data_IF_215197514786
#
_entry.id   IF_215197514786
#
_cell.length_a   1.000
_cell.length_b   1.000
_cell.length_c   1.000
_cell.angle_alpha   90.00
_cell.angle_beta   90.00
_cell.angle_gamma   90.00
#
_symmetry.space_group_name_H-M   'P 1'
#
loop_
_entity.id
_entity.type
_entity.pdbx_description
1 polymer ?
#
# COMPACT_ATOMS: atom_id res chain seq x y z
N UNK A 1 18.12 -36.54 10.72
CA UNK A 1 18.56 -36.37 9.57
C UNK A 1 17.69 -35.68 8.65
N UNK A 2 17.59 -34.37 8.18
CA UNK A 2 17.46 -33.77 6.82
C UNK A 2 17.69 -32.47 7.24
N UNK A 3 18.87 -31.64 6.98
CA UNK A 3 19.24 -30.59 6.77
C UNK A 3 19.19 -30.40 5.70
N UNK A 4 18.57 -29.70 4.79
CA UNK A 4 18.16 -29.01 3.67
C UNK A 4 19.48 -28.02 3.79
N UNK A 5 19.88 -28.16 2.81
CA UNK A 5 21.18 -27.13 1.92
C UNK A 5 20.00 -25.81 1.39
N UNK A 6 20.23 -24.80 1.72
CA UNK A 6 19.90 -23.33 1.37
C UNK A 6 21.43 -23.35 0.26
N UNK A 7 21.19 -24.08 -0.98
CA UNK A 7 22.23 -23.41 -1.97
C UNK A 7 22.02 -22.40 -2.11
N UNK A 8 22.56 -21.32 -1.63
CA UNK A 8 22.54 -19.56 -2.15
C UNK A 8 23.02 -19.96 -4.01
N UNK A 9 22.31 -20.11 -4.99
CA UNK A 9 23.05 -20.12 -6.34
C UNK A 9 23.44 -18.95 -6.73
N UNK A 10 24.42 -18.10 -5.83
CA UNK A 10 24.94 -17.03 -6.58
C UNK A 10 24.64 -16.99 -8.09
N UNK A 11 23.64 -16.32 -9.07
CA UNK A 11 23.70 -16.60 -10.09
C UNK A 11 24.98 -15.43 -10.64
N UNK A 12 25.94 -15.80 -10.79
CA UNK A 12 27.16 -15.35 -11.85
C UNK A 12 27.05 -15.31 -13.28
N UNK A 13 26.15 -13.65 -13.02
CA UNK A 13 26.21 -12.81 -14.36
C UNK A 13 27.52 -12.73 -14.82
N UNK A 14 27.41 -13.47 -16.31
CA UNK A 14 29.15 -12.82 -16.97
C UNK A 14 29.13 -12.29 -17.89
N UNK A 15 29.60 -11.13 -16.65
CA UNK A 15 30.12 -9.33 -17.65
C UNK A 15 30.85 -9.80 -18.66
N UNK A 16 30.67 -10.16 -19.86
CA UNK A 16 31.33 -10.07 -21.29
C UNK A 16 31.98 -8.53 -21.16
N UNK A 17 33.15 -8.27 -20.71
CA UNK A 17 34.15 -7.34 -20.24
C UNK A 17 34.20 -6.80 -21.64
N UNK A 18 33.93 -5.49 -22.19
CA UNK A 18 34.22 -5.16 -23.38
C UNK A 18 36.10 -4.74 -23.30
N UNK A 19 36.59 -5.16 -24.40
CA UNK A 19 38.39 -5.08 -24.23
C UNK A 19 38.76 -3.25 -23.92
N UNK A 20 37.69 -2.64 -23.55
CA UNK A 20 37.83 -0.89 -23.28
C UNK A 20 37.90 -0.54 -21.63
N UNK A 21 37.92 -1.90 -20.73
CA UNK A 21 37.60 -2.26 -19.15
C UNK A 21 37.00 -0.94 -18.78
N UNK A 22 36.17 -0.32 -19.39
CA UNK A 22 34.65 0.30 -19.13
C UNK A 22 33.20 -0.72 -18.58
N UNK A 23 32.88 -0.58 -17.30
CA UNK A 23 31.75 -1.44 -17.03
C UNK A 23 30.91 -1.19 -18.14
N UNK A 24 30.01 -1.61 -19.27
CA UNK A 24 28.69 -1.72 -20.12
C UNK A 24 27.92 -1.34 -20.34
N UNK A 25 27.27 0.30 -20.01
CA UNK A 25 26.18 0.78 -19.39
C UNK A 25 25.12 0.24 -20.16
N UNK A 26 24.21 -0.89 -18.80
CA UNK A 26 23.20 -1.46 -19.38
C UNK A 26 21.92 -0.56 -19.62
N UNK A 27 21.82 -0.31 -21.42
CA UNK A 27 20.91 0.31 -21.40
C UNK A 27 19.35 -0.19 -21.64
N UNK A 28 19.03 -0.12 -20.48
CA UNK A 28 17.51 0.12 -20.20
C UNK A 28 16.56 0.12 -21.22
N UNK A 29 15.40 -0.67 -21.97
CA UNK A 29 14.72 -0.01 -22.37
C UNK A 29 13.30 0.64 -21.98
N UNK A 30 12.65 1.69 -22.59
CA UNK A 30 11.26 2.29 -21.99
C UNK A 30 10.39 1.26 -21.19
N UNK A 31 9.84 1.83 -20.13
CA UNK A 31 8.62 0.37 -19.63
C UNK A 31 7.69 0.92 -20.51
N UNK A 32 6.27 -0.46 -20.26
CA UNK A 32 5.82 -0.45 -21.67
C UNK A 32 4.42 0.73 -21.42
N UNK A 33 3.78 0.84 -22.78
CA UNK A 33 2.77 1.98 -22.94
C UNK A 33 1.83 1.48 -22.20
N UNK A 34 1.39 2.68 -21.36
CA UNK A 34 -0.11 2.41 -21.05
C UNK A 34 -1.26 2.05 -21.75
N UNK A 35 -2.19 1.87 -21.63
CA UNK A 35 -3.26 0.92 -22.36
C UNK A 35 -4.52 2.52 -22.12
N UNK A 36 -4.80 3.81 -23.22
CA UNK A 36 -5.60 4.57 -22.85
C UNK A 36 -6.98 4.25 -22.23
N UNK A 37 -7.54 3.01 -22.34
CA UNK A 37 -8.99 2.49 -22.24
C UNK A 37 -8.64 1.85 -20.81
N UNK A 38 -7.73 0.90 -20.67
CA UNK A 38 -7.76 0.19 -19.14
C UNK A 38 -8.22 -1.01 -19.30
N UNK A 39 -8.91 -1.03 -18.23
CA UNK A 39 -10.22 -1.97 -18.06
C UNK A 39 -11.59 -1.52 -17.20
N UNK A 40 -11.40 -0.54 -16.97
CA UNK A 40 -12.42 0.54 -16.28
C UNK A 40 -13.70 0.68 -17.09
N UNK A 41 -14.31 0.71 -18.02
CA UNK A 41 -15.17 0.03 -18.85
C UNK A 41 -16.15 -1.23 -18.86
N UNK A 42 -15.35 -2.31 -18.27
CA UNK A 42 -15.46 -3.89 -18.14
C UNK A 42 -15.78 -3.74 -16.58
N UNK A 43 -15.93 -2.91 -15.45
CA UNK A 43 -15.94 -3.11 -14.34
C UNK A 43 -17.77 -2.69 -13.79
N UNK A 44 -18.38 -3.13 -13.49
CA UNK A 44 -19.64 -3.16 -13.36
C UNK A 44 -19.54 -1.32 -12.40
N UNK A 45 -21.13 -0.53 -12.00
CA UNK A 45 -21.20 0.65 -11.68
C UNK A 45 -21.17 0.49 -10.39
N UNK A 46 -20.40 1.62 -9.95
CA UNK A 46 -19.87 1.71 -8.06
C UNK A 46 -21.17 1.30 -7.52
N UNK A 47 -21.04 0.88 -6.36
CA UNK A 47 -22.23 0.36 -5.59
C UNK A 47 -22.32 1.78 -4.85
N UNK A 48 -23.63 1.73 -4.53
CA UNK A 48 -24.38 3.06 -4.02
C UNK A 48 -23.90 3.83 -2.84
N UNK A 49 -23.82 5.00 -2.41
CA UNK A 49 -23.01 5.49 -1.10
C UNK A 49 -23.77 4.84 0.04
N UNK A 50 -25.30 4.07 -0.12
CA UNK A 50 -25.54 3.73 1.18
C UNK A 50 -25.14 2.23 1.11
N UNK A 51 -24.18 1.23 0.26
CA UNK A 51 -23.76 -0.13 0.48
C UNK A 51 -22.44 0.27 1.00
N UNK A 52 -21.98 -0.92 1.42
CA UNK A 52 -20.62 -0.84 2.15
C UNK A 52 -19.30 -0.44 1.35
N UNK A 53 -18.73 -0.04 1.18
CA UNK A 53 -17.96 0.09 -0.59
C UNK A 53 -16.31 0.05 0.61
N UNK A 54 -15.45 -0.26 -0.55
CA UNK A 54 -13.85 -0.13 -0.16
C UNK A 54 -13.44 0.74 -0.47
N UNK A 55 -12.68 1.96 -0.24
CA UNK A 55 -12.32 2.84 -0.66
C UNK A 55 -10.53 2.87 -0.53
N UNK A 56 -9.80 2.86 -1.67
CA UNK A 56 -8.41 3.00 -1.36
C UNK A 56 -7.78 4.33 -1.49
N UNK A 57 -7.22 5.11 -0.95
CA UNK A 57 -6.82 6.58 -0.52
C UNK A 57 -5.16 5.97 -0.91
N UNK A 58 -4.45 6.97 -2.25
CA UNK A 58 -3.44 6.99 -2.61
C UNK A 58 -2.98 8.20 -2.22
N UNK A 59 -1.57 8.68 -2.46
CA UNK A 59 -1.22 10.12 -2.70
C UNK A 59 -0.03 9.28 -3.61
N UNK A 60 0.46 9.98 -4.69
CA UNK A 60 1.48 9.30 -5.83
C UNK A 60 1.84 10.58 -6.16
N UNK A 61 3.43 10.29 -6.91
CA UNK A 61 4.35 11.48 -7.63
C UNK A 61 5.44 10.90 -8.56
N UNK A 62 4.56 11.23 -9.85
CA UNK A 62 5.53 10.47 -11.29
C UNK A 62 5.38 9.53 -11.31
N UNK A 63 4.63 8.20 -10.53
CA UNK A 63 4.19 6.83 -10.99
C UNK A 63 3.75 7.07 -12.59
N UNK A 64 4.29 6.04 -12.90
CA UNK A 64 4.33 5.47 -14.51
C UNK A 64 2.77 4.94 -14.43
N UNK A 65 2.12 5.65 -15.76
CA UNK A 65 1.47 5.88 -15.87
C UNK A 65 0.15 4.08 -16.03
N UNK A 66 1.32 2.94 -16.83
CA UNK A 66 0.75 2.33 -16.65
C UNK A 66 0.62 1.03 -15.57
N UNK A 67 1.69 1.37 -14.70
CA UNK A 67 1.70 0.64 -12.93
C UNK A 67 0.63 1.42 -12.46
N UNK A 68 0.01 2.64 -12.33
CA UNK A 68 -1.00 3.00 -11.81
C UNK A 68 -1.86 2.53 -12.03
N UNK A 69 -2.59 2.67 -13.59
CA UNK A 69 -3.64 1.52 -13.60
C UNK A 69 -3.30 -0.08 -13.45
N UNK A 70 -2.32 -0.39 -13.33
CA UNK A 70 -2.10 -2.07 -12.79
C UNK A 70 -2.25 -1.68 -11.26
N UNK A 71 -1.72 -1.02 -10.77
CA UNK A 71 -2.29 -1.03 -9.17
C UNK A 71 -3.85 -0.53 -8.84
N UNK A 72 -4.55 0.26 -9.46
CA UNK A 72 -6.28 0.00 -9.19
C UNK A 72 -6.42 -1.23 -9.67
N UNK A 73 -6.18 -1.53 -10.83
CA UNK A 73 -7.04 -3.09 -11.47
C UNK A 73 -6.39 -4.32 -10.13
N UNK A 74 -5.77 -4.05 -9.60
CA UNK A 74 -5.27 -5.55 -8.75
C UNK A 74 -5.81 -4.85 -7.70
N UNK A 75 -6.17 -3.63 -7.07
CA UNK A 75 -6.81 -3.05 -5.68
C UNK A 75 -8.59 -4.24 -5.84
N UNK A 76 -8.74 -3.12 -7.27
CA UNK A 76 -10.12 -3.87 -8.06
C UNK A 76 -10.39 -5.40 -7.86
N UNK A 77 -9.74 -6.25 -8.23
CA UNK A 77 -9.72 -7.46 -8.18
C UNK A 77 -9.62 -8.25 -6.70
N UNK A 78 -9.20 -7.30 -6.06
CA UNK A 78 -8.95 -7.30 -4.34
C UNK A 78 -10.04 -6.87 -3.66
N UNK A 79 -11.51 -6.49 -4.50
CA UNK A 79 -12.16 -6.05 -3.92
C UNK A 79 -12.32 -4.23 -3.50
N UNK A 80 -11.90 -3.79 -4.10
CA UNK A 80 -11.68 -2.70 -3.47
C UNK A 80 -12.96 -2.01 -4.94
N UNK A 81 -13.49 -1.26 -4.83
CA UNK A 81 -15.12 -0.14 -4.84
C UNK A 81 -14.92 1.07 -5.75
N UNK A 82 -14.00 2.22 -5.14
CA UNK A 82 -13.67 3.10 -5.27
C UNK A 82 -12.17 3.89 -4.94
N UNK A 83 -11.28 4.58 -5.64
CA UNK A 83 -10.46 4.96 -5.66
C UNK A 83 -10.05 6.50 -5.02
N UNK A 84 -9.23 7.34 -4.27
CA UNK A 84 -8.93 8.81 -4.23
C UNK A 84 -7.91 8.78 -4.06
N UNK A 85 -7.53 9.53 -5.68
CA UNK A 85 -6.01 9.47 -5.63
C UNK A 85 -5.61 11.07 -5.87
N UNK A 86 -4.74 11.23 -4.87
CA UNK A 86 -4.15 12.88 -4.46
C UNK A 86 -2.73 12.56 -5.57
N UNK A 87 -2.58 13.30 -6.44
CA UNK A 87 -1.53 13.53 -7.37
C UNK A 87 -0.57 14.97 -7.68
N UNK A 88 0.56 14.57 -7.10
CA UNK A 88 1.65 15.36 -6.88
C UNK A 88 2.82 15.26 -7.68
N UNK A 89 2.26 15.18 -8.98
CA UNK A 89 3.33 14.85 -10.50
C UNK A 89 3.81 16.41 -10.85
N UNK A 90 4.85 16.87 -10.94
CA UNK A 90 5.29 17.97 -11.31
C UNK A 90 5.08 18.38 -13.17
N UNK A 91 5.55 17.29 -13.27
CA UNK A 91 6.39 17.17 -14.74
C UNK A 91 4.78 17.22 -15.55
N UNK A 92 5.15 18.07 -16.72
CA UNK A 92 4.15 18.29 -17.48
C UNK A 92 3.78 17.33 -18.68
N UNK A 93 4.43 16.44 -19.16
CA UNK A 93 4.58 15.25 -20.47
C UNK A 93 3.96 14.35 -19.38
N UNK A 94 4.55 14.03 -18.01
CA UNK A 94 3.74 12.85 -16.66
C UNK A 94 2.26 13.44 -16.20
N UNK A 95 2.02 14.77 -16.25
CA UNK A 95 0.87 14.95 -16.13
C UNK A 95 -0.62 14.82 -17.21
N UNK A 96 -0.43 14.84 -18.04
CA UNK A 96 -0.69 14.48 -19.33
C UNK A 96 -0.90 13.06 -19.67
N UNK A 97 -0.10 12.35 -19.14
CA UNK A 97 0.19 11.13 -19.71
C UNK A 97 -0.67 10.73 -18.34
N UNK A 98 -0.65 10.90 -17.19
CA UNK A 98 -1.60 10.29 -15.75
C UNK A 98 -2.61 10.50 -16.28
N UNK A 99 -3.14 11.70 -16.45
CA UNK A 99 -4.41 12.30 -16.74
C UNK A 99 -5.38 11.51 -18.04
N UNK A 100 -4.27 10.79 -18.92
CA UNK A 100 -5.20 10.36 -20.01
C UNK A 100 -5.55 8.76 -19.60
N UNK A 101 -4.55 8.10 -18.92
CA UNK A 101 -4.70 7.16 -18.08
C UNK A 101 -5.43 7.21 -17.11
N UNK A 102 -6.00 8.10 -15.84
CA UNK A 102 -6.75 7.77 -15.05
C UNK A 102 -8.33 8.20 -15.93
N UNK A 103 -8.36 8.94 -17.31
CA UNK A 103 -9.68 9.50 -17.50
C UNK A 103 -11.02 8.29 -17.27
N UNK A 104 -10.26 7.19 -17.95
CA UNK A 104 -11.26 5.60 -18.22
C UNK A 104 -12.33 5.73 -16.95
N UNK A 105 -11.33 5.72 -16.26
CA UNK A 105 -11.70 5.68 -14.26
C UNK A 105 -12.40 6.51 -13.59
N UNK A 106 -12.00 7.70 -14.33
CA UNK A 106 -12.98 8.95 -13.74
C UNK A 106 -13.91 8.80 -13.97
N UNK A 107 -14.25 8.69 -15.92
CA UNK A 107 -15.35 8.30 -16.47
C UNK A 107 -16.37 7.47 -15.93
N UNK A 108 -15.79 6.47 -15.70
CA UNK A 108 -16.60 4.99 -14.76
C UNK A 108 -17.24 5.42 -13.22
N UNK A 109 -16.38 6.58 -12.36
CA UNK A 109 -16.87 6.87 -11.24
C UNK A 109 -15.85 6.09 -10.29
N UNK A 110 -15.49 5.11 -10.64
CA UNK A 110 -13.97 4.34 -10.00
C UNK A 110 -12.97 5.22 -8.85
N UNK A 111 -12.48 6.43 -9.80
CA UNK A 111 -11.40 7.14 -9.84
C UNK A 111 -11.94 8.43 -9.53
N UNK A 112 -11.69 8.87 -8.10
CA UNK A 112 -11.87 10.82 -7.70
C UNK A 112 -10.38 11.17 -7.78
N UNK A 113 -9.74 12.06 -8.72
CA UNK A 113 -8.62 12.14 -9.47
C UNK A 113 -8.54 13.70 -9.11
N UNK A 114 -7.58 13.72 -8.04
CA UNK A 114 -7.56 15.20 -7.45
C UNK A 114 -5.95 15.89 -7.56
N UNK A 115 -6.39 16.72 -8.63
CA UNK A 115 -5.15 17.35 -8.77
C UNK A 115 -4.70 18.62 -8.31
N UNK A 116 -5.56 19.05 -7.72
CA UNK A 116 -5.09 20.75 -6.57
C UNK A 116 -3.63 20.30 -5.66
N UNK A 117 -3.38 19.21 -5.35
CA UNK A 117 -2.32 19.08 -4.97
C UNK A 117 -0.50 18.89 -5.87
N UNK A 118 -0.99 19.00 -7.18
CA UNK A 118 0.34 19.12 -8.31
C UNK A 118 1.19 20.25 -7.86
N UNK A 119 2.53 19.45 -7.73
CA UNK A 119 3.73 20.06 -7.47
C UNK A 119 3.71 20.82 -6.48
N UNK A 120 3.05 20.46 -5.16
CA UNK A 120 3.35 20.42 -4.02
C UNK A 120 4.56 20.18 -3.20
N UNK A 121 5.44 20.70 -2.72
CA UNK A 121 7.05 20.38 -2.24
C UNK A 121 6.10 19.87 -1.07
N UNK A 122 5.93 19.19 -0.64
CA UNK A 122 5.22 18.62 0.83
C UNK A 122 6.69 18.72 1.92
N UNK A 123 7.95 18.67 1.65
CA UNK A 123 8.45 18.54 2.69
C UNK A 123 8.85 20.27 3.14
N UNK A 124 8.50 21.14 2.33
CA UNK A 124 8.66 22.51 2.82
C UNK A 124 7.17 23.02 3.11
N UNK A 125 6.14 22.33 2.93
CA UNK A 125 5.06 22.74 3.47
C UNK A 125 4.37 22.27 4.89
N UNK A 126 4.54 23.11 5.67
CA UNK A 126 4.03 23.02 6.88
C UNK A 126 2.59 22.88 7.07
N UNK A 127 2.11 22.05 7.62
CA UNK A 127 0.35 21.20 8.31
C UNK A 127 -0.23 22.06 7.89
N UNK A 128 0.29 23.40 8.81
CA UNK A 128 -0.64 24.72 8.56
C UNK A 128 -0.88 25.63 7.70
N UNK A 129 0.16 25.11 6.25
CA UNK A 129 -0.58 25.80 5.25
C UNK A 129 -1.30 25.52 4.20
N UNK A 130 -1.39 24.38 4.39
CA UNK A 130 -2.93 23.68 4.11
C UNK A 130 -4.07 24.35 4.09
N UNK A 131 -4.31 24.83 5.37
CA UNK A 131 -5.69 25.55 5.89
C UNK A 131 -5.67 27.11 5.11
N UNK A 132 -4.67 27.59 4.39
CA UNK A 132 -4.63 29.00 4.42
C UNK A 132 -4.90 29.13 2.65
N UNK A 133 -5.79 30.03 2.51
CA UNK A 133 -6.61 30.91 1.38
C UNK A 133 -6.56 29.78 -0.07
N UNK A 134 -5.96 28.55 -0.43
CA UNK A 134 -6.14 27.72 -1.73
C UNK A 134 -6.98 26.67 -1.53
N UNK A 135 -6.41 25.55 -0.50
CA UNK A 135 -7.04 24.46 -0.27
C UNK A 135 -8.53 23.96 0.08
N UNK A 136 -8.87 25.56 0.95
CA UNK A 136 -10.37 25.39 1.52
C UNK A 136 -10.54 23.85 2.55
N UNK A 137 -9.50 23.61 3.06
CA UNK A 137 -9.59 22.47 4.22
C UNK A 137 -9.17 22.85 5.14
N UNK A 138 -10.15 22.27 6.53
CA UNK A 138 -9.70 22.47 7.60
C UNK A 138 -8.81 21.06 8.39
N UNK A 139 -7.18 21.03 7.99
CA UNK A 139 -6.84 20.15 8.58
C UNK A 139 -6.93 20.36 10.44
N UNK A 140 -7.92 19.19 10.76
CA UNK A 140 -8.71 19.27 12.21
C UNK A 140 -7.30 18.49 13.24
N UNK A 141 -6.72 19.52 13.96
CA UNK A 141 -6.05 18.63 14.53
C UNK A 141 -6.51 17.98 15.61
N UNK A 142 -6.61 16.65 16.26
CA UNK A 142 -7.13 15.54 16.46
C UNK A 142 -8.01 16.20 17.48
N UNK A 143 -9.32 15.88 17.39
CA UNK A 143 -10.63 15.89 17.59
C UNK A 143 -10.61 16.60 19.49
N UNK A 144 -9.59 15.79 20.07
CA UNK A 144 -9.11 15.76 21.11
C UNK A 144 -8.46 17.22 22.35
N UNK A 145 -7.68 17.81 21.03
CA UNK A 145 -7.36 19.10 21.38
C UNK A 145 -8.69 20.49 20.75
N UNK A 146 -9.43 20.05 19.93
CA UNK A 146 -10.54 21.00 19.82
C UNK A 146 -11.35 21.01 20.53
N UNK A 147 -11.26 20.05 21.98
CA UNK A 147 -12.32 20.13 23.18
C UNK A 147 -11.61 20.86 23.80
N UNK A 148 -10.36 20.78 24.18
CA UNK A 148 -9.77 21.40 25.00
C UNK A 148 -9.58 23.15 24.82
N UNK A 149 -9.69 23.02 23.29
CA UNK A 149 -9.78 24.68 22.83
C UNK A 149 -10.79 25.38 22.51
N UNK A 150 -12.46 24.40 23.44
CA UNK A 150 -13.46 25.03 23.31
C UNK A 150 -14.12 25.72 22.44
N UNK A 151 -14.09 24.51 21.16
CA UNK A 151 -15.30 24.73 20.24
C UNK A 151 -16.74 24.76 20.15
N UNK A 152 -17.04 25.49 21.45
CA UNK A 152 -18.76 25.61 21.57
C UNK A 152 -19.32 27.62 21.26
N UNK A 153 -18.10 28.04 21.03
CA UNK A 153 -18.34 29.89 20.66
C UNK A 153 -17.75 30.12 19.56
N UNK A 154 -18.44 30.25 18.55
CA UNK A 154 -18.33 30.60 17.49
C UNK A 154 -18.14 32.27 17.50
N UNK A 155 -18.15 33.11 18.49
CA UNK A 155 -17.95 34.02 18.67
C UNK A 155 -16.42 34.74 19.56
N UNK A 156 -15.63 33.83 19.69
CA UNK A 156 -14.42 34.31 20.16
C UNK A 156 -13.33 34.57 19.47
N UNK A 157 -12.80 35.33 18.74
CA UNK A 157 -11.62 35.80 18.18
C UNK A 157 -10.40 35.60 18.55
N UNK A 158 -9.86 34.21 19.50
CA UNK A 158 -9.41 34.23 20.48
C UNK A 158 -8.16 33.63 19.23
N UNK A 159 -6.87 33.80 18.35
CA UNK A 159 -5.66 33.22 18.43
C UNK A 159 -5.67 31.60 18.74
N UNK A 160 -5.54 30.58 18.40
CA UNK A 160 -5.16 29.46 18.35
C UNK A 160 -3.57 29.40 19.91
N UNK A 161 -4.24 29.48 20.87
CA UNK A 161 -3.03 28.98 21.79
C UNK A 161 -2.25 28.09 21.53
N UNK A 162 -1.18 28.23 21.39
CA UNK A 162 -0.01 26.94 21.66
C UNK A 162 0.05 25.64 22.36
N UNK A 163 -0.94 24.46 21.19
CA UNK A 163 -0.53 23.47 21.14
C UNK A 163 0.89 23.30 20.55
N UNK A 164 2.00 22.82 21.67
CA UNK A 164 3.28 22.94 21.12
C UNK A 164 3.46 21.48 20.84
N UNK A 165 2.17 20.14 20.91
CA UNK A 165 2.38 18.65 20.24
C UNK A 165 1.95 18.80 18.74
N UNK A 166 1.13 19.85 18.43
CA UNK A 166 0.49 19.82 17.25
C UNK A 166 1.47 19.91 15.94
N UNK A 167 2.58 19.92 16.70
CA UNK A 167 3.47 20.52 15.41
C UNK A 167 4.01 19.49 14.46
N UNK A 168 3.27 18.06 14.33
CA UNK A 168 3.98 16.96 14.02
C UNK A 168 2.76 16.30 12.29
N UNK A 169 1.48 16.75 12.07
CA UNK A 169 1.36 16.21 11.33
C UNK A 169 2.12 15.90 10.14
N UNK A 170 2.04 15.03 9.50
CA UNK A 170 2.97 14.55 8.63
C UNK A 170 2.48 15.13 7.29
N UNK A 171 3.05 16.06 6.36
CA UNK A 171 2.41 16.67 5.30
C UNK A 171 1.24 15.72 4.16
N UNK A 172 2.09 14.97 4.20
CA UNK A 172 1.49 13.28 2.89
C UNK A 172 -0.10 13.37 3.86
N UNK A 173 -0.49 13.30 5.11
CA UNK A 173 -1.46 12.98 5.84
C UNK A 173 -2.63 14.58 5.74
N UNK A 174 -2.09 15.40 6.03
CA UNK A 174 -2.11 16.49 5.74
C UNK A 174 -2.81 16.65 4.39
N UNK A 175 -2.83 16.62 3.31
CA UNK A 175 -2.71 16.44 2.21
C UNK A 175 -4.16 15.87 1.83
N UNK A 176 -3.79 14.59 2.22
CA UNK A 176 -5.37 13.55 2.03
C UNK A 176 -6.01 13.65 3.26
N UNK A 177 -5.87 14.47 4.21
CA UNK A 177 -7.50 14.66 5.06
C UNK A 177 -8.05 15.82 3.89
N UNK A 178 -7.39 16.56 3.31
CA UNK A 178 -7.79 18.10 2.79
C UNK A 178 -8.64 17.50 1.39
N UNK A 179 -7.87 16.58 0.75
CA UNK A 179 -8.86 15.93 -0.43
C UNK A 179 -9.83 15.30 -0.23
N UNK A 180 -9.71 14.42 1.07
CA UNK A 180 -11.05 13.58 1.38
C UNK A 180 -12.51 14.10 1.98
N UNK A 181 -11.79 15.61 2.47
CA UNK A 181 -12.93 16.89 2.99
C UNK A 181 -13.95 17.26 1.59
N UNK A 182 -12.96 17.31 0.76
CA UNK A 182 -13.58 18.16 -0.31
C UNK A 182 -14.23 16.62 -1.22
N UNK A 183 -14.64 15.52 -0.56
CA UNK A 183 -15.30 15.21 -1.52
C UNK A 183 -16.69 14.21 -0.61
N UNK A 184 -17.81 15.12 -1.04
CA UNK A 184 -19.40 15.10 -0.41
C UNK A 184 -19.82 13.71 -0.38
N UNK A 185 -19.52 12.58 -1.19
CA UNK A 185 -20.06 11.56 -1.08
C UNK A 185 -19.33 10.45 0.08
N UNK A 186 -17.83 11.01 0.60
CA UNK A 186 -17.14 10.10 1.79
C UNK A 186 -17.73 10.97 2.61
N UNK A 187 -18.72 11.51 2.67
CA UNK A 187 -19.95 12.13 4.10
C UNK A 187 -21.10 11.24 4.77
N UNK A 188 -21.32 10.54 3.43
CA UNK A 188 -22.57 9.45 3.58
C UNK A 188 -21.92 7.86 3.04
N UNK A 189 -20.98 7.66 3.84
CA UNK A 189 -20.41 6.15 3.74
C UNK A 189 -20.87 5.18 4.55
N UNK A 190 -21.79 4.11 3.83
CA UNK A 190 -21.97 3.25 4.64
C UNK A 190 -20.98 2.95 6.00
N UNK A 191 -21.49 2.55 7.13
CA UNK A 191 -20.58 2.42 8.52
C UNK A 191 -19.41 1.35 8.26
N UNK A 192 -19.98 0.57 7.65
CA UNK A 192 -19.58 -0.93 7.60
C UNK A 192 -18.12 -0.76 6.15
N UNK A 193 -18.33 0.76 5.71
CA UNK A 193 -17.69 0.47 4.44
C UNK A 193 -15.57 0.45 5.33
N UNK A 194 -14.89 0.39 4.03
CA UNK A 194 -13.39 0.69 4.50
C UNK A 194 -12.73 1.25 3.69
N UNK A 195 -11.45 1.88 4.72
CA UNK A 195 -10.82 3.42 4.03
C UNK A 195 -9.24 2.03 4.18
N UNK A 196 -8.80 1.97 3.29
CA UNK A 196 -7.09 1.64 3.09
C UNK A 196 -6.49 2.44 2.28
N UNK A 197 -5.50 3.07 3.54
CA UNK A 197 -4.85 4.23 2.48
C UNK A 197 -3.45 3.58 2.67
N UNK A 198 -2.86 3.81 1.12
CA UNK A 198 -1.75 3.11 0.45
C UNK A 198 -1.36 3.76 -0.68
N UNK A 199 0.30 3.28 -0.26
CA UNK A 199 1.48 3.82 -1.32
C UNK A 199 1.39 3.25 -2.80
N UNK A 200 1.29 4.12 -4.12
CA UNK A 200 1.26 3.31 -4.81
C UNK A 200 2.81 2.14 -5.18
N UNK A 201 3.19 1.91 -4.58
CA UNK A 201 4.26 0.82 -4.41
C UNK A 201 4.21 0.03 -3.20
N UNK A 202 2.79 -0.27 -2.86
CA UNK A 202 1.51 -1.01 -2.19
C UNK A 202 1.10 -1.67 -2.72
N UNK A 203 0.94 -3.06 -2.68
CA UNK A 203 -0.07 -4.20 -3.02
C UNK A 203 -0.59 -4.99 -2.50
N UNK A 204 -2.08 -4.71 -1.63
CA UNK A 204 -2.60 -5.79 -0.53
C UNK A 204 -2.90 -6.98 -1.11
N UNK A 205 -2.03 -7.98 -0.69
CA UNK A 205 -2.07 -9.56 -1.01
C UNK A 205 -2.86 -10.06 0.01
N UNK A 206 -4.19 -11.40 -0.26
CA UNK A 206 -5.16 -12.09 0.20
C UNK A 206 -4.86 -13.41 -0.15
N UNK A 207 -4.50 -14.43 0.55
CA UNK A 207 -4.65 -15.68 0.33
C UNK A 207 -5.88 -16.33 -0.84
N UNK A 208 -5.92 -16.81 -2.22
CA UNK A 208 -6.45 -17.50 -2.89
C UNK A 208 -6.56 -18.94 -2.40
N UNK A 209 -7.79 -19.64 -2.81
CA UNK A 209 -7.46 -20.98 -2.48
C UNK A 209 -8.57 -21.50 -3.39
N UNK A 210 -8.52 -21.92 -4.58
CA UNK A 210 -9.01 -22.42 -5.85
C UNK A 210 -9.77 -23.37 -5.91
N UNK A 211 -9.89 -24.49 -4.57
CA UNK A 211 -10.37 -25.33 -4.31
C UNK A 211 -12.20 -25.03 -3.77
N UNK A 212 -12.69 -25.63 -4.70
CA UNK A 212 -14.31 -25.45 -4.67
C UNK A 212 -14.78 -26.02 -3.24
N UNK A 213 -14.19 -26.55 -3.18
CA UNK A 213 -14.37 -27.12 -1.61
C UNK A 213 -13.77 -26.75 -0.24
N UNK A 214 -12.82 -25.50 -0.70
CA UNK A 214 -12.54 -24.60 0.44
C UNK A 214 -14.15 -24.53 1.44
N UNK A 215 -14.14 -24.89 2.99
CA UNK A 215 -15.29 -24.53 3.77
C UNK A 215 -15.39 -22.69 3.27
N UNK A 216 -14.81 -22.05 3.15
CA UNK A 216 -14.93 -20.65 2.76
C UNK A 216 -14.15 -19.76 1.49
N UNK A 217 -15.18 -18.81 1.00
CA UNK A 217 -14.24 -18.46 -0.09
C UNK A 217 -13.23 -17.71 0.08
N UNK A 218 -12.56 -17.45 -0.33
CA UNK A 218 -11.31 -16.59 -0.91
C UNK A 218 -11.99 -14.90 0.07
N UNK A 219 -11.03 -14.75 0.71
CA UNK A 219 -11.17 -13.32 1.56
C UNK A 219 -11.29 -12.23 0.20
N UNK A 220 -12.08 -11.52 0.70
CA UNK A 220 -11.75 -9.55 0.09
C UNK A 220 -12.18 -8.13 0.81
N UNK A 221 -11.52 -7.38 0.14
CA UNK A 221 -11.77 -5.99 1.34
C UNK A 221 -12.79 -6.11 1.88
N UNK A 222 -13.56 -6.33 0.89
CA UNK A 222 -14.96 -6.37 1.29
C UNK A 222 -15.43 -6.97 2.50
N UNK A 223 -14.78 -8.37 2.55
CA UNK A 223 -14.96 -9.28 3.17
C UNK A 223 -14.14 -8.94 4.88
N UNK A 224 -13.18 -8.29 4.62
CA UNK A 224 -12.63 -8.10 5.88
C UNK A 224 -13.45 -6.39 6.33
N UNK A 225 -13.65 -5.95 5.47
CA UNK A 225 -14.64 -4.90 6.13
C UNK A 225 -16.07 -4.96 6.65
N UNK A 226 -16.54 -6.19 6.36
CA UNK A 226 -17.56 -6.86 7.17
C UNK A 226 -17.30 -7.82 8.25
N UNK A 227 -16.01 -8.29 8.13
CA UNK A 227 -15.32 -8.58 9.45
C UNK A 227 -15.08 -7.91 10.63
N UNK A 228 -14.82 -6.58 9.82
CA UNK A 228 -14.11 -5.61 10.97
C UNK A 228 -15.49 -4.74 11.91
N UNK A 229 -16.58 -4.88 10.54
CA UNK A 229 -17.45 -4.14 11.44
C UNK A 229 -18.30 -4.83 12.56
N UNK A 230 -18.45 -6.61 11.84
CA UNK A 230 -19.02 -7.20 13.22
C UNK A 230 -18.64 -7.37 14.39
N UNK A 231 -17.28 -7.27 14.19
CA UNK A 231 -16.73 -7.37 15.59
C UNK A 231 -16.51 -5.88 16.14
N UNK A 232 -16.80 -5.45 15.56
CA UNK A 232 -17.06 -3.91 16.36
C UNK A 232 -15.50 -3.44 16.46
N UNK A 233 -14.65 -3.57 14.98
CA UNK A 233 -13.27 -3.12 14.77
C UNK A 233 -13.00 -1.97 14.27
N UNK A 234 -12.74 -0.90 14.91
CA UNK A 234 -12.36 0.06 13.92
C UNK A 234 -11.16 0.09 12.99
N UNK A 235 -10.49 -0.13 13.13
CA UNK A 235 -9.22 -0.76 12.80
C UNK A 235 -8.28 -1.89 12.80
N UNK A 236 -7.56 -2.29 11.57
CA UNK A 236 -6.72 -3.23 11.28
C UNK A 236 -5.58 -3.35 10.78
N UNK A 237 -3.85 -3.54 11.33
CA UNK A 237 -2.86 -3.41 10.80
C UNK A 237 -2.50 -4.68 9.80
N UNK A 238 -2.42 -4.25 8.77
CA UNK A 238 -1.63 -4.91 7.71
C UNK A 238 -0.28 -5.32 7.62
N UNK A 239 0.31 -6.24 8.08
CA UNK A 239 1.71 -6.14 8.03
C UNK A 239 2.50 -6.15 6.40
N UNK A 240 4.12 -5.11 6.57
CA UNK A 240 4.28 -5.15 5.31
C UNK A 240 5.44 -6.45 5.14
N UNK A 241 5.47 -6.97 3.90
CA UNK A 241 6.77 -7.78 3.41
C UNK A 241 7.14 -6.85 2.34
N UNK A 242 8.95 -6.80 2.73
CA UNK A 242 9.71 -6.07 2.28
C UNK A 242 10.06 -6.67 0.95
N UNK A 243 9.73 -6.34 -0.52
CA UNK A 243 10.22 -7.14 -1.42
C UNK A 243 11.15 -5.76 -2.23
N UNK A 244 12.19 -6.41 -2.56
CA UNK A 244 13.32 -6.63 -3.52
C UNK A 244 13.42 -6.62 -4.72
N UNK A 245 14.41 -6.33 -5.54
CA UNK A 245 14.75 -6.43 -6.96
C UNK A 245 14.38 -7.82 -7.41
N UNK A 246 14.43 -9.00 -6.87
CA UNK A 246 14.14 -10.28 -8.00
C UNK A 246 15.60 -10.56 -8.51
N UNK A 247 17.03 -9.26 -8.35
CA UNK A 247 17.70 -9.56 -9.46
C UNK A 247 18.07 -8.86 -10.53
N UNK A 248 16.74 -7.75 -11.00
CA UNK A 248 16.49 -7.08 -12.20
C UNK A 248 17.43 -5.71 -11.78
N UNK A 249 17.71 -5.48 -13.03
CA UNK A 249 19.04 -4.44 -13.71
C UNK A 249 17.77 -3.47 -13.78
N UNK A 250 16.97 -3.96 -14.80
CA UNK A 250 16.03 -2.73 -15.93
C UNK A 250 14.83 -3.78 -15.38
N UNK A 251 13.68 -2.15 -15.23
CA UNK A 251 12.52 -2.80 -14.94
C UNK A 251 12.00 -3.38 -15.71
N UNK A 252 11.13 -4.67 -15.66
CA UNK A 252 10.67 -5.41 -16.21
C UNK A 252 8.95 -5.02 -16.97
N UNK A 253 8.47 -5.88 -18.14
CA UNK A 253 7.39 -5.71 -18.44
C UNK A 253 7.01 -6.41 -17.48
N UNK A 254 5.33 -5.80 -17.62
CA UNK A 254 4.23 -6.32 -16.50
C UNK A 254 3.47 -6.46 -15.37
N UNK A 255 4.70 -5.31 -14.67
CA UNK A 255 3.81 -4.77 -13.61
C UNK A 255 4.86 -5.68 -12.02
N UNK A 256 4.51 -4.83 -10.94
CA UNK A 256 5.71 -5.20 -9.98
C UNK A 256 5.53 -6.53 -9.28
N UNK A 257 4.00 -6.65 -8.87
CA UNK A 257 3.36 -8.37 -8.67
C UNK A 257 3.83 -9.81 -9.10
N UNK A 258 3.52 -9.10 -10.76
CA UNK A 258 4.44 -10.29 -11.92
C UNK A 258 6.08 -10.44 -11.48
N UNK A 259 6.69 -9.44 -11.60
CA UNK A 259 8.10 -9.76 -11.66
C UNK A 259 9.09 -9.14 -10.15
N UNK A 260 8.47 -8.82 -9.33
CA UNK A 260 9.24 -8.67 -8.17
C UNK A 260 8.88 -9.90 -7.11
N UNK A 261 9.54 -11.29 -6.95
CA UNK A 261 9.00 -11.96 -6.18
C UNK A 261 9.98 -12.53 -5.44
N UNK A 262 11.10 -11.67 -5.22
CA UNK A 262 11.49 -11.85 -4.04
C UNK A 262 11.89 -11.12 -3.15
N UNK A 263 11.63 -10.99 -1.36
CA UNK A 263 11.69 -10.39 -0.12
C UNK A 263 12.73 -10.08 0.90
N UNK A 264 12.33 -9.68 1.77
CA UNK A 264 13.26 -9.97 3.15
C UNK A 264 12.49 -11.02 4.08
N UNK A 265 13.35 -11.46 4.68
CA UNK A 265 12.29 -12.67 5.62
C UNK A 265 11.39 -12.01 6.36
N UNK A 266 11.01 -12.78 7.09
CA UNK A 266 10.13 -12.27 8.27
C UNK A 266 10.58 -12.50 9.13
N UNK A 267 10.52 -11.97 10.74
CA UNK A 267 11.03 -12.46 11.99
C UNK A 267 10.83 -13.91 12.26
N UNK A 268 9.55 -14.41 11.85
CA UNK A 268 9.16 -15.96 12.02
C UNK A 268 9.97 -16.57 11.42
N UNK A 269 10.65 -16.43 10.27
CA UNK A 269 11.42 -17.17 9.50
C UNK A 269 13.27 -16.85 9.64
N UNK A 270 13.40 -16.33 11.15
CA UNK A 270 14.90 -15.94 11.22
C UNK A 270 14.71 -16.67 12.63
N UNK A 271 15.98 -18.10 12.34
CA UNK A 271 16.39 -19.36 13.06
C UNK A 271 17.71 -19.25 14.23
N UNK A 272 18.25 -18.07 13.29
CA UNK A 272 19.96 -18.64 14.05
C UNK A 272 19.84 -17.10 15.13
N UNK A 273 20.85 -17.51 15.63
CA UNK A 273 21.32 -15.90 16.45
C UNK A 273 22.29 -15.09 15.60
N UNK A 274 23.05 -15.79 14.59
CA UNK A 274 24.29 -14.84 13.24
C UNK A 274 22.60 -14.38 12.45
N UNK A 275 21.92 -14.65 12.11
CA UNK A 275 20.78 -13.70 10.89
C UNK A 275 20.06 -12.77 12.07
N UNK A 276 19.68 -13.28 13.48
CA UNK A 276 19.24 -11.65 14.25
C UNK A 276 20.25 -10.87 13.99
N UNK A 277 21.45 -11.09 14.30
CA UNK A 277 22.46 -10.10 14.37
C UNK A 277 22.43 -8.96 12.92
N UNK A 278 22.26 -9.89 12.29
CA UNK A 278 22.26 -9.09 10.51
C UNK A 278 21.40 -8.55 10.49
N UNK A 279 20.22 -8.78 11.03
CA UNK A 279 18.84 -8.12 10.63
C UNK A 279 19.18 -6.99 11.18
N UNK A 280 19.41 -6.91 13.04
CA UNK A 280 19.84 -5.62 13.87
C UNK A 280 20.48 -4.69 12.72
N UNK A 281 22.00 -4.84 12.60
CA UNK A 281 22.37 -4.13 11.35
C UNK A 281 22.03 -3.79 10.30
N UNK A 282 20.93 -4.30 9.31
CA UNK A 282 20.50 -4.20 8.24
C UNK A 282 19.29 -2.98 8.66
N UNK A 283 18.73 -3.22 9.77
CA UNK A 283 17.49 -2.08 10.66
C UNK A 283 18.54 -0.68 10.96
N UNK A 284 19.71 -0.83 10.84
CA UNK A 284 20.94 -0.25 11.58
C UNK A 284 21.04 0.85 10.10
N UNK A 285 21.88 0.01 9.31
CA UNK A 285 21.57 0.30 8.09
C UNK A 285 21.23 1.13 7.16
N UNK A 286 19.56 0.41 7.12
CA UNK A 286 18.44 1.08 6.59
C UNK A 286 17.75 2.49 6.96
N UNK A 287 18.01 2.69 7.84
CA UNK A 287 18.36 3.97 9.05
C UNK A 287 19.08 4.92 8.63
N UNK A 288 20.85 4.57 8.55
CA UNK A 288 21.11 5.41 8.24
C UNK A 288 21.44 5.37 6.65
N UNK A 289 21.02 4.67 5.80
CA UNK A 289 20.68 4.66 4.22
C UNK A 289 19.54 5.23 3.72
N UNK A 290 18.52 6.23 4.77
CA UNK A 290 16.76 6.33 4.94
C UNK A 290 16.21 5.72 4.03
N UNK A 291 16.37 4.13 3.81
CA UNK A 291 16.28 3.12 3.36
C UNK A 291 14.39 2.66 4.09
N UNK A 292 13.69 1.62 3.68
CA UNK A 292 12.73 1.18 4.68
C UNK A 292 13.34 0.41 5.35
N UNK A 293 12.97 0.04 6.83
CA UNK A 293 13.61 -1.41 7.49
C UNK A 293 13.02 -2.46 7.06
N UNK A 294 13.22 -3.79 6.75
CA UNK A 294 13.15 -4.97 6.38
C UNK A 294 11.96 -5.63 6.88
N UNK A 295 11.67 -5.05 7.96
CA UNK A 295 11.02 -5.76 8.78
C UNK A 295 10.08 -4.47 10.57
N UNK A 296 8.99 -5.15 10.93
CA UNK A 296 8.71 -4.34 11.63
C UNK A 296 7.35 -3.11 11.22
N UNK A 297 7.36 -2.92 9.91
CA UNK A 297 6.08 -2.19 9.25
C UNK A 297 4.97 -2.71 9.30
N UNK A 298 3.89 -1.82 9.55
CA UNK A 298 2.58 -2.37 9.13
C UNK A 298 2.06 -1.09 8.96
N UNK A 299 0.78 -1.27 8.25
CA UNK A 299 0.02 -0.17 7.50
C UNK A 299 -1.53 -0.47 8.17
N UNK A 300 -2.18 0.52 8.75
CA UNK A 300 -3.26 0.37 9.38
C UNK A 300 -4.55 0.53 8.06
N UNK A 301 -5.50 -0.49 8.11
CA UNK A 301 -6.85 0.10 7.30
C UNK A 301 -7.82 0.25 8.56
N UNK A 302 -8.98 1.26 7.88
CA UNK A 302 -9.88 1.80 8.77
C UNK A 302 -11.29 1.54 8.45
N UNK A 303 -12.19 1.58 9.43
CA UNK A 303 -13.59 1.31 9.33
C UNK A 303 -14.30 2.65 8.83
N UNK A 304 -14.94 3.44 7.87
CA UNK A 304 -15.83 4.57 7.82
C UNK A 304 -16.57 4.93 8.89
N UNK A 305 -16.98 4.32 9.83
CA UNK A 305 -17.19 5.01 11.08
C UNK A 305 -15.58 5.41 11.80
N UNK A 306 -15.17 5.24 11.56
CA UNK A 306 -13.32 5.51 12.18
C UNK A 306 -12.55 6.73 11.17
N UNK A 307 -13.60 7.24 9.82
CA UNK A 307 -12.96 8.34 9.08
C UNK A 307 -12.75 9.35 9.86
N UNK A 308 -12.76 9.48 11.25
CA UNK A 308 -12.22 10.96 12.33
C UNK A 308 -10.86 10.09 12.78
N UNK A 309 -10.65 9.11 13.05
CA UNK A 309 -9.27 8.60 13.58
C UNK A 309 -8.37 8.29 12.79
N UNK A 310 -8.46 8.90 11.65
CA UNK A 310 -7.41 8.19 10.11
C UNK A 310 -6.04 9.12 10.97
N UNK A 311 -6.30 10.28 11.86
CA UNK A 311 -5.56 11.04 12.25
C UNK A 311 -5.01 11.28 13.51
N UNK A 312 -6.11 9.98 14.11
CA UNK A 312 -5.49 9.70 15.65
C UNK A 312 -4.83 8.25 16.04
N UNK A 313 -3.79 7.76 16.58
CA UNK A 313 -3.61 7.04 16.96
C UNK A 313 -4.67 6.19 17.95
N UNK A 314 -5.68 6.42 17.40
CA UNK A 314 -7.01 5.75 18.08
C UNK A 314 -6.73 5.47 20.03
N UNK A 315 -7.49 6.67 20.27
CA UNK A 315 -7.55 7.09 21.54
C UNK A 315 -9.09 7.26 21.65
N UNK A 316 -9.65 7.49 21.12
CA UNK A 316 -11.38 7.34 21.58
C UNK A 316 -11.98 6.67 20.47
N UNK A 317 -12.46 5.26 19.98
CA UNK A 317 -14.18 4.94 19.49
C UNK A 317 -14.85 5.30 19.72
N UNK A 318 -15.69 5.34 18.92
CA UNK A 318 -17.49 5.32 19.67
C UNK A 318 -18.10 4.18 20.60
N UNK A 319 -18.48 5.00 21.22
CA UNK A 319 -18.79 4.36 22.92
C UNK A 319 -19.17 2.47 22.58
N UNK A 320 -19.47 2.34 21.29
CA UNK A 320 -19.56 0.99 20.95
C UNK A 320 -18.25 0.60 20.04
N UNK A 321 -17.32 1.01 19.98
CA UNK A 321 -16.32 0.04 18.94
C UNK A 321 -14.81 0.77 19.86
N UNK A 322 -13.84 -0.46 19.19
CA UNK A 322 -12.52 -0.34 19.80
C UNK A 322 -11.63 -0.49 19.10
N UNK A 323 -10.66 0.11 19.52
CA UNK A 323 -9.45 0.43 18.70
C UNK A 323 -8.28 -0.88 19.47
N UNK A 324 -8.65 -2.21 18.52
CA UNK A 324 -7.67 -3.26 18.80
C UNK A 324 -8.72 -4.15 20.06
N UNK A 325 -7.91 -5.23 20.70
CA UNK A 325 -8.92 -6.12 21.51
C UNK A 325 -8.75 -5.68 23.11
N UNK A 326 -9.83 -5.79 23.35
CA UNK A 326 -10.18 -5.63 24.61
C UNK A 326 -10.25 -4.64 25.20
N UNK A 327 -11.15 -3.53 24.99
CA UNK A 327 -11.17 -1.61 24.89
C UNK A 327 -9.56 -1.04 25.23
N UNK A 328 -8.59 -1.39 24.89
CA UNK A 328 -7.17 -1.22 25.20
C UNK A 328 -6.91 -0.43 23.98
N UNK A 329 -7.08 0.94 24.13
CA UNK A 329 -6.26 2.18 23.44
C UNK A 329 -4.94 1.48 22.87
N UNK A 330 -5.07 1.42 21.69
CA UNK A 330 -3.02 1.19 21.18
C UNK A 330 -2.69 2.73 21.15
N UNK A 331 -2.44 3.48 22.41
CA UNK A 331 -2.01 4.61 22.78
C UNK A 331 -0.24 4.56 22.18
N UNK A 332 -0.08 3.24 22.02
CA UNK A 332 1.62 3.09 21.15
C UNK A 332 1.12 2.17 19.98
N UNK A 333 0.55 2.22 18.92
CA UNK A 333 0.99 1.69 17.58
C UNK A 333 2.27 1.17 18.00
N UNK A 334 2.42 -0.27 17.85
CA UNK A 334 3.61 -1.25 18.56
C UNK A 334 4.92 -0.85 17.16
N UNK A 335 5.17 -0.14 16.48
CA UNK A 335 6.17 0.07 15.79
C UNK A 335 7.11 0.08 16.16
N UNK A 336 7.15 0.61 17.16
CA UNK A 336 8.65 0.93 17.90
C UNK A 336 9.34 0.17 19.02
N UNK A 337 8.30 -0.63 20.09
CA UNK A 337 8.62 -1.31 21.10
C UNK A 337 8.49 -2.88 21.29
N UNK A 338 8.22 -3.85 19.65
CA UNK A 338 8.59 -4.63 19.39
C UNK A 338 9.99 -5.16 19.75
N UNK A 339 10.79 -4.84 19.45
CA UNK A 339 12.41 -5.25 19.65
C UNK A 339 12.83 -4.30 21.48
N UNK A 340 12.20 -4.15 22.36
CA UNK A 340 13.11 -3.52 23.16
C UNK A 340 12.82 -3.99 24.65
N UNK A 341 11.40 -4.57 24.52
CA UNK A 341 11.35 -5.61 25.56
C UNK A 341 11.41 -7.37 25.13
N UNK A 342 12.13 -7.90 25.82
CA UNK A 342 12.80 -9.45 25.79
C UNK A 342 11.53 -10.43 26.16
N UNK A 343 10.34 -9.93 26.29
CA UNK A 343 9.54 -10.73 27.26
C UNK A 343 8.10 -10.35 26.78
N UNK A 344 7.39 -9.99 25.73
CA UNK A 344 6.14 -10.04 25.44
C UNK A 344 5.52 -10.11 23.82
N UNK A 345 5.73 -11.57 23.51
CA UNK A 345 5.24 -12.50 22.26
C UNK A 345 5.72 -11.49 21.19
N UNK A 346 6.99 -12.05 20.88
CA UNK A 346 7.74 -11.71 19.29
C UNK A 346 7.18 -11.61 18.10
N UNK A 347 5.62 -12.00 18.09
CA UNK A 347 4.47 -12.23 17.17
C UNK A 347 3.56 -11.18 17.13
N UNK A 348 3.58 -9.76 16.92
CA UNK A 348 2.45 -8.51 16.68
C UNK A 348 1.37 -9.04 15.87
N UNK A 349 1.28 -9.79 15.82
CA UNK A 349 -0.14 -10.85 15.15
C UNK A 349 -1.48 -10.60 15.45
N UNK A 350 -2.40 -9.74 15.12
CA UNK A 350 -3.74 -10.37 15.27
C UNK A 350 -4.38 -10.94 14.42
N UNK A 351 -4.96 -12.29 15.29
CA UNK A 351 -5.87 -12.86 15.18
C UNK A 351 -7.40 -12.74 15.22
N UNK A 352 -8.17 -13.06 14.33
CA UNK A 352 -9.63 -12.53 15.07
C UNK A 352 -10.20 -13.49 13.81
N UNK A 353 -11.07 -14.68 14.56
CA UNK A 353 -12.15 -15.16 14.56
C UNK A 353 -13.67 -14.22 14.19
N UNK A 354 -14.14 -14.22 13.27
CA UNK A 354 -15.64 -13.57 13.35
C UNK A 354 -16.76 -15.25 12.52
N UNK A 355 -17.27 -15.39 13.26
CA UNK A 355 -18.03 -16.41 12.62
C UNK A 355 -17.53 -17.18 11.14
N UNK A 356 -16.68 -18.29 11.31
CA UNK A 356 -16.18 -18.44 10.11
C UNK A 356 -15.39 -17.75 9.07
N UNK A 357 -14.63 -16.53 9.61
CA UNK A 357 -13.83 -15.44 8.83
C UNK A 357 -12.78 -15.84 9.93
N UNK A 358 -11.35 -16.32 9.76
CA UNK A 358 -10.05 -16.55 10.65
C UNK A 358 -9.35 -14.93 9.81
N UNK A 359 -9.23 -13.26 10.19
CA UNK A 359 -8.43 -12.74 9.03
C UNK A 359 -7.35 -12.95 10.72
N UNK A 360 -5.80 -13.61 9.69
CA UNK A 360 -4.91 -13.61 10.37
C UNK A 360 -3.75 -12.32 9.57
N UNK A 361 -3.82 -11.51 10.39
CA UNK A 361 -2.51 -10.31 9.74
C UNK A 361 -1.10 -11.20 9.17
N UNK A 362 -0.67 -12.32 9.41
CA UNK A 362 0.16 -13.16 8.72
C UNK A 362 -0.09 -13.44 6.84
N UNK A 363 -1.69 -13.61 7.33
CA UNK A 363 -2.58 -14.18 5.79
C UNK A 363 -3.20 -12.97 5.10
N UNK A 364 -3.64 -11.58 5.42
CA UNK A 364 -3.26 -10.58 4.79
C UNK A 364 -2.50 -9.24 5.25
N UNK A 365 -1.80 -8.67 4.07
CA UNK A 365 -0.77 -8.23 4.32
C UNK A 365 -0.52 -7.41 3.41
N UNK A 366 0.84 -6.40 2.93
CA UNK A 366 0.81 -5.51 2.39
C UNK A 366 2.50 -6.03 1.28
N UNK A 367 2.54 -6.33 0.22
CA UNK A 367 3.33 -6.14 -0.61
C UNK A 367 4.21 -4.63 -0.96
N UNK A 368 5.09 -4.60 0.27
CA UNK A 368 5.85 -3.44 -0.69
C UNK A 368 6.93 -3.07 -1.24
N UNK A 369 7.18 -3.26 -2.33
CA UNK A 369 8.06 -3.10 -3.21
C UNK A 369 9.31 -1.65 -3.30
N UNK A 370 9.83 -1.59 -1.71
CA UNK A 370 10.98 -0.83 -1.45
C UNK A 370 12.07 -0.65 -2.67
N UNK A 371 12.02 -1.99 -3.18
CA UNK A 371 13.32 -1.41 -4.28
C UNK A 371 12.67 -2.61 -5.45
N UNK A 372 12.66 -2.15 -6.88
CA UNK A 372 12.53 -2.79 -7.99
C UNK A 372 13.42 -3.09 -8.58
N UNK A 373 13.95 -2.09 -9.42
CA UNK A 373 15.24 -2.60 -10.23
C UNK A 373 16.67 -1.44 -10.41
N UNK A 374 17.81 -1.93 -10.14
CA UNK A 374 19.08 -0.71 -10.22
C UNK A 374 18.25 0.65 -10.52
N UNK A 375 17.84 0.52 -12.06
CA UNK A 375 17.29 1.84 -12.87
C UNK A 375 16.63 2.51 -12.23
N UNK A 376 15.18 1.74 -11.40
CA UNK A 376 14.15 2.63 -10.59
C UNK A 376 15.17 2.82 -9.40
N UNK A 377 16.14 2.31 -9.07
CA UNK A 377 16.82 2.85 -7.57
C UNK A 377 17.87 4.58 -7.87
N UNK A 378 18.28 4.41 -9.19
CA UNK A 378 19.06 4.68 -9.64
C UNK A 378 17.77 6.45 -9.93
N UNK A 379 16.64 6.30 -10.20
CA UNK A 379 15.97 7.27 -10.61
C UNK A 379 14.76 7.72 -9.22
N UNK A 380 14.82 6.59 -7.81
CA UNK A 380 14.15 7.13 -6.70
C UNK A 380 15.09 8.06 -6.05
N UNK A 381 16.64 7.50 -6.29
CA UNK A 381 17.67 8.39 -5.58
C UNK A 381 17.27 9.67 -6.30
N UNK A 382 17.86 9.88 -7.74
CA UNK A 382 17.35 11.38 -7.94
C UNK A 382 16.40 12.54 -8.25
N UNK A 383 15.16 11.51 -7.82
CA UNK A 383 13.91 12.38 -7.11
C UNK A 383 13.51 12.68 -5.45
N UNK A 384 14.26 12.06 -4.93
CA UNK A 384 14.46 12.28 -3.62
C UNK A 384 13.25 11.66 -2.84
N UNK A 385 12.53 11.77 -1.70
CA UNK A 385 11.48 10.94 -1.21
C UNK A 385 10.34 12.07 -1.12
N UNK A 386 9.55 11.80 -1.02
CA UNK A 386 8.05 12.74 -1.08
C UNK A 386 7.53 13.10 0.01
N UNK A 387 8.15 12.51 1.14
CA UNK A 387 7.55 13.06 2.79
C UNK A 387 8.65 13.63 3.71
N UNK A 388 9.97 13.68 2.88
CA UNK A 388 11.27 14.23 3.81
C UNK A 388 12.01 14.96 3.14
N UNK A 389 12.20 16.14 3.82
CA UNK A 389 13.69 16.84 3.15
C UNK A 389 14.97 16.32 2.80
N UNK A 390 14.72 16.43 1.25
CA UNK A 390 16.21 16.36 0.71
C UNK A 390 17.17 15.36 1.35
N UNK A 391 16.32 14.11 1.45
CA UNK A 391 17.37 12.80 2.12
C UNK A 391 17.90 12.12 1.25
N UNK A 392 19.03 12.58 0.91
CA UNK A 392 19.53 11.84 -0.18
C UNK A 392 19.22 10.29 0.73
N UNK A 393 19.03 9.53 -0.33
CA UNK A 393 18.74 7.75 -0.57
C UNK A 393 19.87 7.49 -0.79
N UNK A 394 20.75 6.91 0.42
CA UNK A 394 22.52 6.57 0.15
C UNK A 394 22.33 5.32 -0.26
N UNK A 395 23.71 4.75 -0.99
CA UNK A 395 24.14 3.63 -0.83
C UNK A 395 23.50 2.82 -2.10
N UNK A 396 23.55 1.60 -2.05
CA UNK A 396 23.02 0.77 -3.17
C UNK A 396 22.22 -0.50 -2.16
N UNK A 397 21.79 -1.13 -2.65
CA UNK A 397 20.42 -1.90 -1.70
C UNK A 397 20.96 -3.25 -1.08
N UNK A 398 20.71 -3.24 -0.15
CA UNK A 398 21.53 -5.05 0.73
C UNK A 398 20.94 -5.39 0.19
N UNK A 399 21.28 -6.49 -0.14
CA UNK A 399 20.82 -7.90 -1.07
C UNK A 399 19.71 -8.41 0.00
N UNK A 400 20.00 -8.47 1.55
CA UNK A 400 18.47 -8.60 2.19
C UNK A 400 17.15 -8.34 1.83
N UNK A 401 17.02 -7.84 0.85
CA UNK A 401 15.69 -7.19 0.18
C UNK A 401 15.33 -8.55 -0.69
N UNK A 402 15.97 -9.68 -0.88
CA UNK A 402 15.89 -10.30 -1.91
C UNK A 402 16.23 -11.84 -1.60
N UNK A 403 16.14 -12.02 -0.22
CA UNK A 403 16.41 -13.61 0.28
C UNK A 403 15.27 -14.60 0.56
N UNK A 404 14.25 -14.20 0.60
CA UNK A 404 13.48 -15.15 0.23
C UNK A 404 12.26 -15.40 -0.93
N UNK A 405 11.96 -15.95 -1.72
CA UNK A 405 11.43 -16.21 -2.62
C UNK A 405 9.49 -16.30 -2.14
N UNK A 406 8.87 -15.38 -2.77
CA UNK A 406 7.62 -15.10 -2.01
C UNK A 406 6.61 -14.89 -3.40
N UNK A 407 6.07 -16.49 -3.94
CA UNK A 407 5.37 -16.25 -5.11
C UNK A 407 3.95 -16.60 -4.68
N UNK A 408 3.44 -15.80 -3.41
CA UNK A 408 2.16 -16.03 -2.72
C UNK A 408 1.40 -15.27 -3.00
N UNK A 409 1.86 -13.76 -3.47
CA UNK A 409 0.82 -12.84 -3.46
C UNK A 409 0.66 -12.84 -5.38
N UNK A 410 1.47 -13.12 -6.10
CA UNK A 410 1.42 -13.58 -7.92
C UNK A 410 0.27 -14.59 -7.72
N UNK A 411 0.60 -15.65 -7.24
CA UNK A 411 -0.02 -16.81 -7.68
C UNK A 411 -1.58 -16.46 -7.10
N UNK A 412 -2.11 -15.72 -5.79
CA UNK A 412 -2.94 -15.46 -5.77
C UNK A 412 -3.85 -14.37 -6.84
N UNK A 413 -3.44 -13.37 -7.37
CA UNK A 413 -3.72 -12.27 -7.94
C UNK A 413 -4.17 -13.25 -9.24
N UNK A 414 -3.38 -14.15 -9.58
CA UNK A 414 -3.22 -14.78 -11.00
C UNK A 414 -4.60 -15.46 -10.82
N UNK A 415 -4.99 -16.44 -9.73
CA UNK A 415 -6.24 -17.04 -9.46
C UNK A 415 -6.92 -16.56 -9.11
N UNK A 416 -7.48 -15.42 -8.64
CA UNK A 416 -8.42 -14.09 -8.49
C UNK A 416 -8.72 -13.37 -10.00
N UNK A 417 -7.98 -13.45 -11.04
CA UNK A 417 -8.08 -12.64 -12.53
C UNK A 417 -8.77 -13.78 -12.95
N UNK A 418 -8.28 -15.13 -12.95
CA UNK A 418 -9.22 -16.44 -13.77
C UNK A 418 -10.57 -16.15 -13.25
N UNK A 419 -10.80 -16.14 -11.79
CA UNK A 419 -12.25 -16.52 -11.45
C UNK A 419 -13.31 -14.92 -11.64
N UNK A 420 -12.31 -14.14 -12.20
CA UNK A 420 -13.33 -12.77 -12.59
C UNK A 420 -14.83 -13.17 -13.12
N UNK A 421 -15.72 -13.03 -12.88
CA UNK A 421 -17.30 -12.65 -13.36
C UNK A 421 -16.97 -12.04 -15.40
N UNK A 422 -17.20 -12.48 -16.11
CA UNK A 422 -17.22 -11.80 -17.52
C UNK A 422 -16.22 -12.04 -18.23
N UNK A 423 -16.03 -12.83 -19.61
CA UNK A 423 -15.43 -13.20 -20.49
C UNK A 423 -14.49 -12.13 -20.38
N UNK A 424 -14.82 -10.80 -21.42
CA UNK A 424 -14.27 -9.51 -21.67
C UNK A 424 -13.14 -9.10 -20.30
N UNK A 425 -14.02 -8.46 -19.07
CA UNK A 425 -12.81 -8.33 -17.83
C UNK A 425 -11.82 -9.13 -17.64
N UNK A 426 -11.98 -10.75 -17.36
CA UNK A 426 -11.20 -11.46 -17.28
C UNK A 426 -10.10 -11.22 -18.09
N UNK A 427 -10.28 -11.33 -19.22
CA UNK A 427 -9.07 -10.99 -20.17
C UNK A 427 -8.41 -9.69 -20.48
N UNK A 428 -9.38 -9.11 -20.52
CA UNK A 428 -8.47 -7.59 -20.13
C UNK A 428 -7.77 -7.16 -18.83
N UNK A 429 -7.99 -8.02 -17.62
CA UNK A 429 -7.02 -7.79 -16.83
C UNK A 429 -6.13 -8.53 -16.68
N UNK A 430 -6.19 -9.89 -17.10
CA UNK A 430 -5.60 -10.62 -17.67
C UNK A 430 -4.32 -10.33 -18.15
N UNK A 431 -4.29 -9.28 -19.28
CA UNK A 431 -3.40 -8.91 -20.28
C UNK A 431 -2.76 -7.67 -19.67
N UNK A 432 -3.50 -7.09 -18.54
CA UNK A 432 -2.80 -5.60 -18.27
C UNK A 432 -1.69 -6.20 -17.31
N UNK A 433 -1.76 -7.24 -16.54
CA UNK A 433 -0.98 -8.06 -15.57
C UNK A 433 0.23 -8.32 -16.21
N UNK A 434 0.07 -8.90 -17.37
CA UNK A 434 0.75 -9.84 -18.12
C UNK A 434 0.90 -11.35 -17.58
N UNK A 435 -0.41 -11.78 -17.46
CA UNK A 435 -1.15 -13.07 -17.15
C UNK A 435 -1.50 -13.61 -18.54
N UNK A 436 -1.18 -14.64 -19.52
CA UNK A 436 -1.66 -15.70 -20.22
C UNK A 436 -3.31 -15.79 -20.67
N UNK A 437 -3.64 -15.41 -21.66
CA UNK A 437 -5.08 -15.33 -21.42
C UNK A 437 -6.01 -16.84 -21.92
N UNK A 438 -5.43 -18.18 -21.74
CA UNK A 438 -5.86 -18.92 -20.80
C UNK A 438 -4.93 -19.69 -20.11
N UNK A 439 -5.60 -19.82 -18.39
CA UNK A 439 -5.32 -20.47 -17.47
C UNK A 439 -5.09 -22.32 -17.79
N UNK A 440 -3.91 -22.94 -18.23
CA UNK A 440 -3.89 -24.13 -18.22
C UNK A 440 -2.98 -24.77 -16.68
N UNK A 441 -4.39 -25.58 -16.27
CA UNK A 441 -3.48 -25.74 -15.05
C UNK A 441 -2.31 -26.91 -15.17
N UNK A 442 -1.58 -27.29 -14.01
CA UNK A 442 -0.29 -28.21 -14.31
C UNK A 442 -0.83 -29.41 -14.34
N UNK A 443 -2.07 -29.48 -14.32
CA UNK A 443 -2.94 -31.35 -14.48
C UNK A 443 -3.66 -31.12 -15.75
N UNK A 444 -3.93 -30.10 -16.90
CA UNK A 444 -3.76 -29.97 -18.08
C UNK A 444 -5.70 -29.83 -17.89
N UNK A 445 -6.53 -29.86 -17.00
CA UNK A 445 -7.60 -29.72 -16.71
C UNK A 445 -7.79 -28.20 -17.04
N UNK A 446 -8.41 -28.60 -18.40
CA UNK A 446 -9.10 -27.21 -19.04
C UNK A 446 -10.28 -26.73 -18.17
N UNK A 447 -10.63 -25.52 -17.81
CA UNK A 447 -11.79 -25.12 -17.28
C UNK A 447 -12.18 -24.80 -18.50
N UNK A 448 -13.03 -25.37 -18.73
CA UNK A 448 -14.43 -25.25 -19.67
C UNK A 448 -15.49 -24.21 -19.21
N UNK A 449 -15.32 -23.20 -19.97
CA UNK A 449 -16.73 -21.96 -19.47
C UNK A 449 -17.73 -22.62 -19.35
#
# INVERSE_FOLDING_TARGET
MFASFVRLAVLAASTSANATGKPSVVQCQATEPYSADGCASLWGPRPRHNDPQVVVVSVFKDTHPAEQQRWIEHHLVMGATAFVLVDNTCDSAKKAATDAALSPYVSAGIVSHIKTFRCLDLPNISAFEFPRKEFDCVVAPSRDEVWRAGWHNASTTRPFASCESCYDVDPKAAMLSCALYRLPWLRYMHPASLFVQLDDDEYVTMPYTSNPNAPRPPPTLQTVAAAMYKARMCAFPLVWRLFGSSGHVCQPHGGLVKNFLSRAALPSEVETPEMIRDMKRLVEWAALNRQNPVFGMAKTIFLATAIGCNNHICVRCSDDMSCGRDGRHFSKCPTREIFHNESHTTDGHMNITIENTQLDSRSIYINHYAYQSKQHWAEKKARGRTAAYHAHRGGDVHPHYDLVPDHVGWRSLKARVYSLRGKRLRKCVAEMMGLPSRWTTSTGQKFND
#
